data_IF_104373811280
#
_entry.id   IF_104373811280
#
_cell.length_a   1.000
_cell.length_b   1.000
_cell.length_c   1.000
_cell.angle_alpha   90.00
_cell.angle_beta   90.00
_cell.angle_gamma   90.00
#
_symmetry.space_group_name_H-M   'P 1'
#
loop_
_entity.id
_entity.type
_entity.pdbx_description
1 polymer ?
#
# COMPACT_ATOMS: atom_id res chain seq x y z
N UNK A 1 -13.52 7.62 21.49
CA UNK A 1 -12.20 7.34 20.33
C UNK A 1 -11.32 5.46 20.58
N UNK A 2 -11.05 5.29 19.31
CA UNK A 2 -10.58 3.97 19.78
C UNK A 2 -8.67 4.64 19.88
N UNK A 3 -7.69 4.53 20.48
CA UNK A 3 -6.34 4.38 20.79
C UNK A 3 -5.60 3.40 19.54
N UNK A 4 -6.36 2.65 19.26
CA UNK A 4 -6.05 1.62 18.18
C UNK A 4 -6.00 2.15 16.77
N UNK A 5 -4.85 1.79 15.77
CA UNK A 5 -4.56 1.77 14.74
C UNK A 5 -5.45 0.83 13.96
N UNK A 6 -6.53 0.94 12.93
CA UNK A 6 -7.23 -0.06 12.55
C UNK A 6 -6.37 -0.34 10.67
N UNK A 7 -5.92 -1.66 10.78
CA UNK A 7 -5.41 -2.33 9.51
C UNK A 7 -6.52 -2.33 8.61
N UNK A 8 -7.07 -2.17 7.74
CA UNK A 8 -7.98 -3.04 6.42
C UNK A 8 -6.83 -3.48 5.62
N UNK A 9 -7.02 -4.61 5.47
CA UNK A 9 -6.66 -6.01 4.84
C UNK A 9 -7.49 -6.93 4.03
N UNK A 10 -6.82 -7.32 3.39
CA UNK A 10 -7.37 -8.97 2.14
C UNK A 10 -7.37 -10.18 3.14
N UNK A 11 -8.44 -10.57 3.45
CA UNK A 11 -8.15 -11.84 4.22
C UNK A 11 -7.43 -12.85 3.31
N UNK A 12 -6.96 -13.90 4.21
CA UNK A 12 -7.17 -15.82 3.38
C UNK A 12 -7.84 -16.69 4.03
N UNK A 13 -7.70 -17.59 3.27
CA UNK A 13 -8.40 -18.52 3.75
C UNK A 13 -8.32 -19.26 5.62
N UNK A 14 -6.75 -18.61 6.07
CA UNK A 14 -6.23 -19.10 7.31
C UNK A 14 -6.71 -18.01 7.85
N UNK A 15 -7.10 -16.72 7.49
CA UNK A 15 -7.44 -15.71 8.46
C UNK A 15 -6.30 -14.62 8.94
N UNK A 16 -5.24 -14.68 8.11
CA UNK A 16 -3.60 -14.32 8.03
C UNK A 16 -3.26 -13.46 6.61
N UNK A 17 -2.31 -12.52 6.55
CA UNK A 17 -1.81 -12.04 5.92
C UNK A 17 -1.18 -12.39 4.85
N UNK A 18 -1.44 -11.99 3.54
CA UNK A 18 -0.33 -12.77 2.53
C UNK A 18 -0.27 -11.84 1.07
N UNK A 19 -0.96 -10.76 0.89
CA UNK A 19 -0.20 -9.93 -0.38
C UNK A 19 0.64 -8.90 0.18
N UNK A 20 1.72 -8.63 -0.86
CA UNK A 20 2.81 -7.68 -0.65
C UNK A 20 2.44 -6.50 -0.10
N UNK A 21 1.84 -6.27 -0.83
CA UNK A 21 1.54 -4.66 -0.59
C UNK A 21 1.05 -3.92 1.00
N UNK A 22 0.14 -5.12 1.90
CA UNK A 22 -0.01 -5.05 3.23
C UNK A 22 0.61 -5.33 4.07
N UNK A 23 1.73 -5.86 3.50
CA UNK A 23 2.83 -6.60 3.86
C UNK A 23 4.04 -5.49 4.78
N UNK A 24 3.89 -4.57 3.70
CA UNK A 24 4.70 -3.18 4.08
C UNK A 24 4.06 -2.33 5.70
N UNK A 25 3.24 -2.46 5.36
CA UNK A 25 2.28 -1.58 6.31
C UNK A 25 2.57 -2.32 8.06
N UNK A 26 1.88 -3.78 7.47
CA UNK A 26 1.84 -4.69 8.57
C UNK A 26 3.41 -5.22 9.33
N UNK A 27 4.21 -5.05 8.87
CA UNK A 27 5.98 -5.08 8.90
C UNK A 27 5.96 -3.87 9.75
N UNK A 28 5.77 -2.67 9.29
CA UNK A 28 6.00 -1.15 10.08
C UNK A 28 5.53 -0.99 11.53
N UNK A 29 3.89 -2.19 11.46
CA UNK A 29 3.05 -1.80 12.86
C UNK A 29 4.05 -2.95 13.67
N UNK A 30 4.35 -4.10 12.97
CA UNK A 30 4.93 -5.14 14.18
C UNK A 30 6.47 -4.63 14.65
N UNK A 31 7.18 -4.21 13.48
CA UNK A 31 8.53 -3.70 13.88
C UNK A 31 8.64 -2.59 14.86
N UNK A 32 7.47 -1.73 14.99
CA UNK A 32 7.37 -0.54 15.77
C UNK A 32 6.43 -0.79 16.94
N UNK A 33 6.04 -2.00 16.98
CA UNK A 33 5.32 -2.27 18.02
C UNK A 33 4.08 -1.30 18.39
N UNK A 34 3.48 -0.74 17.28
CA UNK A 34 2.33 0.01 17.35
C UNK A 34 1.32 -1.09 17.86
N UNK A 35 0.38 -1.28 18.68
CA UNK A 35 -1.05 -1.46 18.70
C UNK A 35 -2.12 -1.36 17.46
N UNK A 36 -2.42 -2.54 17.08
CA UNK A 36 -3.51 -2.20 15.76
C UNK A 36 -4.30 -3.50 15.76
N UNK A 37 -5.74 -3.34 15.24
CA UNK A 37 -6.19 -4.09 14.20
C UNK A 37 -6.25 -4.65 12.80
N UNK A 38 -6.71 -5.58 12.86
CA UNK A 38 -7.09 -5.99 11.52
C UNK A 38 -8.40 -6.23 10.99
N UNK A 39 -8.73 -5.18 10.32
CA UNK A 39 -10.18 -5.53 9.59
C UNK A 39 -9.97 -5.83 8.14
N UNK A 40 -10.09 -7.36 8.52
CA UNK A 40 -9.80 -8.14 7.13
C UNK A 40 -11.46 -7.93 6.00
N UNK A 41 -11.25 -7.51 4.51
CA UNK A 41 -12.20 -7.08 3.59
C UNK A 41 -11.95 -7.85 2.38
N UNK A 42 -12.82 -8.43 2.53
CA UNK A 42 -12.93 -8.97 0.46
C UNK A 42 -12.64 -8.36 -0.59
N UNK A 43 -11.15 -8.48 -1.59
CA UNK A 43 -11.64 -7.72 -2.78
C UNK A 43 -12.90 -7.21 -3.02
N UNK A 44 -13.73 -7.50 -3.53
CA UNK A 44 -14.97 -7.13 -3.84
C UNK A 44 -15.81 -5.95 -3.13
N UNK A 45 -15.52 -6.16 -1.28
CA UNK A 45 -16.08 -5.02 -1.08
C UNK A 45 -15.16 -4.04 -0.43
N UNK A 46 -13.93 -3.98 -0.60
CA UNK A 46 -12.95 -2.49 -0.73
C UNK A 46 -13.56 -1.43 -1.02
N UNK A 47 -13.99 -1.46 -2.20
CA UNK A 47 -14.46 -0.49 -3.10
C UNK A 47 -16.25 0.41 -2.03
N UNK A 48 -16.89 -0.50 -2.10
CA UNK A 48 -18.16 0.22 -1.31
C UNK A 48 -17.98 0.30 -0.27
N UNK A 49 -17.11 -0.10 0.86
CA UNK A 49 -16.60 -0.06 2.15
C UNK A 49 -16.08 1.59 2.35
N UNK A 50 -14.91 1.69 1.22
CA UNK A 50 -13.70 2.96 1.51
C UNK A 50 -14.91 4.31 0.78
N UNK A 51 -15.48 3.58 0.04
CA UNK A 51 -16.66 4.89 -0.22
C UNK A 51 -17.60 4.71 0.83
N UNK A 52 -18.40 4.31 1.63
CA UNK A 52 -19.06 4.14 2.76
C UNK A 52 -18.62 5.12 3.72
N UNK A 53 -16.77 5.08 4.08
CA UNK A 53 -15.97 6.02 4.98
C UNK A 53 -16.29 8.00 4.21
N UNK A 54 -16.36 8.00 3.28
CA UNK A 54 -16.77 9.23 2.57
C UNK A 54 -18.04 10.11 3.15
N UNK A 55 -19.01 8.98 3.21
CA UNK A 55 -20.24 9.19 3.25
C UNK A 55 -20.58 9.58 4.78
N UNK A 56 -20.54 8.77 5.44
CA UNK A 56 -20.76 8.76 7.26
C UNK A 56 -19.75 9.82 7.68
N UNK A 57 -18.68 10.23 6.95
CA UNK A 57 -18.43 11.40 7.22
C UNK A 57 -19.16 12.80 7.12
N UNK A 58 -19.66 12.72 5.91
CA UNK A 58 -20.11 13.78 5.45
C UNK A 58 -21.60 14.20 6.07
N UNK A 59 -21.96 13.32 6.86
CA UNK A 59 -23.58 13.55 7.39
C UNK A 59 -23.74 12.58 8.80
N UNK A 60 -24.32 13.52 9.50
CA UNK A 60 -24.94 14.51 9.64
C UNK A 60 -24.68 15.84 10.49
N UNK A 61 -23.55 16.64 9.79
CA UNK A 61 -23.66 18.27 10.86
C UNK A 61 -24.65 19.00 10.33
N UNK A 62 -25.11 19.98 11.18
CA UNK A 62 -26.56 20.13 10.63
C UNK A 62 -26.33 21.72 10.73
N UNK A 63 -26.46 21.55 9.07
CA UNK A 63 -26.49 22.82 8.27
C UNK A 63 -26.75 22.45 6.79
N UNK A 64 -27.39 23.63 6.07
CA UNK A 64 -28.02 23.66 4.61
C UNK A 64 -27.34 24.17 3.80
N UNK A 65 -26.13 23.31 3.21
CA UNK A 65 -25.40 23.38 1.94
C UNK A 65 -26.18 23.68 0.93
N UNK A 66 -27.08 24.89 0.59
CA UNK A 66 -27.36 24.86 -0.53
C UNK A 66 -26.48 24.09 -2.05
N UNK A 67 -26.85 23.38 -2.30
CA UNK A 67 -26.22 22.50 -3.34
C UNK A 67 -26.98 23.40 -5.05
N UNK A 68 -25.64 24.68 -4.77
CA UNK A 68 -26.05 24.95 -6.25
C UNK A 68 -25.73 24.24 -7.33
N UNK A 69 -26.72 23.48 -8.00
CA UNK A 69 -26.73 23.01 -9.19
C UNK A 69 -26.42 24.21 -10.43
N UNK A 70 -24.81 24.31 -11.04
CA UNK A 70 -24.32 24.50 -11.90
C UNK A 70 -25.42 24.62 -13.00
N UNK A 71 -26.62 25.09 -13.01
CA UNK A 71 -27.36 25.35 -14.74
C UNK A 71 -26.31 26.13 -15.34
N UNK A 72 -25.89 25.79 -15.91
CA UNK A 72 -25.51 26.42 -17.43
C UNK A 72 -26.59 26.58 -18.57
N UNK A 73 -27.09 28.15 -17.81
CA UNK A 73 -27.76 29.11 -18.62
C UNK A 73 -26.80 29.95 -19.55
N UNK A 74 -27.00 29.88 -20.99
CA UNK A 74 -26.45 30.20 -21.99
C UNK A 74 -27.51 31.68 -22.29
N UNK A 75 -27.10 32.32 -21.58
CA UNK A 75 -27.40 34.10 -21.83
C UNK A 75 -26.65 35.41 -21.08
N UNK A 76 -25.32 35.21 -21.12
CA UNK A 76 -24.92 36.90 -20.93
C UNK A 76 -23.81 37.40 -22.01
N UNK A 77 -24.30 38.04 -22.30
CA UNK A 77 -23.25 39.06 -23.57
C UNK A 77 -22.69 40.47 -22.22
N UNK A 78 -21.70 40.62 -22.10
CA UNK A 78 -21.26 41.73 -21.75
C UNK A 78 -20.21 42.27 -23.02
N UNK A 79 -19.71 43.65 -23.63
CA UNK A 79 -20.07 45.03 -22.26
C UNK A 79 -20.22 46.31 -23.00
N UNK A 80 -20.45 47.36 -22.17
CA UNK A 80 -20.14 48.58 -22.31
C UNK A 80 -20.38 49.67 -21.15
N UNK A 81 -19.32 50.07 -20.42
CA UNK A 81 -18.75 50.95 -19.79
C UNK A 81 -20.20 52.36 -19.19
N UNK A 82 -20.06 52.45 -17.88
CA UNK A 82 -19.30 53.85 -17.39
C UNK A 82 -19.74 54.18 -16.06
N UNK A 83 -18.55 54.57 -15.06
CA UNK A 83 -18.22 55.32 -14.48
C UNK A 83 -18.68 54.95 -12.96
N UNK A 84 -18.62 56.07 -11.57
CA UNK A 84 -17.76 55.07 -10.81
C UNK A 84 -17.90 55.65 -9.00
N UNK A 85 -17.87 54.41 -8.57
CA UNK A 85 -18.44 54.59 -6.73
C UNK A 85 -18.27 53.62 -5.94
N UNK A 86 -17.55 53.45 -4.86
CA UNK A 86 -17.08 52.67 -3.74
C UNK A 86 -17.67 50.68 -3.91
N UNK A 87 -16.50 50.09 -4.28
CA UNK A 87 -16.76 49.13 -3.51
C UNK A 87 -14.75 48.60 -3.03
N UNK A 88 -14.49 49.61 -1.85
CA UNK A 88 -13.19 49.17 -1.37
C UNK A 88 -13.06 48.06 -0.88
N UNK A 89 -12.09 46.84 -1.37
CA UNK A 89 -11.57 45.49 -1.10
C UNK A 89 -11.59 45.72 0.43
N UNK A 90 -12.42 45.44 1.38
CA UNK A 90 -12.42 44.80 2.70
C UNK A 90 -12.55 43.26 2.47
N UNK A 91 -11.13 42.45 1.72
CA UNK A 91 -10.52 41.74 2.13
C UNK A 91 -10.22 41.32 3.73
N UNK A 92 -11.28 41.03 4.61
CA UNK A 92 -11.06 41.23 5.95
C UNK A 92 -10.43 39.55 6.15
N UNK A 93 -9.12 39.63 7.29
CA UNK A 93 -8.59 38.43 7.37
C UNK A 93 -9.31 37.29 7.97
N UNK A 94 -10.01 36.27 7.19
CA UNK A 94 -10.23 35.46 7.48
C UNK A 94 -9.14 34.36 7.96
N UNK A 95 -8.08 34.54 8.89
CA UNK A 95 -7.06 33.44 9.57
C UNK A 95 -8.06 32.85 10.15
N UNK A 96 -8.32 31.63 9.38
CA UNK A 96 -8.65 30.03 9.95
C UNK A 96 -7.91 29.15 9.28
N UNK A 97 -7.10 28.73 10.06
CA UNK A 97 -7.18 27.34 9.38
C UNK A 97 -7.55 26.31 9.61
N UNK A 98 -8.20 26.05 8.62
CA UNK A 98 -9.11 25.21 8.38
C UNK A 98 -8.52 24.50 7.59
N UNK A 99 -7.88 23.12 8.24
CA UNK A 99 -6.99 22.37 7.88
C UNK A 99 -8.65 21.53 7.97
N UNK A 100 -8.70 20.71 6.55
CA UNK A 100 -9.75 20.17 6.29
C UNK A 100 -9.53 18.92 6.61
N UNK A 101 -9.71 18.82 7.65
CA UNK A 101 -9.70 17.08 8.91
C UNK A 101 -10.38 16.11 7.23
N UNK A 102 -9.68 15.60 6.32
CA UNK A 102 -9.71 14.72 5.40
C UNK A 102 -10.40 13.30 5.85
N UNK A 103 -11.72 13.79 6.34
CA UNK A 103 -12.50 12.82 7.07
C UNK A 103 -12.81 11.81 5.67
N UNK A 104 -12.10 10.55 5.83
CA UNK A 104 -12.52 9.34 5.23
C UNK A 104 -11.27 9.29 3.71
N UNK A 105 -11.36 7.89 3.08
CA UNK A 105 -10.11 7.30 2.03
C UNK A 105 -10.95 8.37 0.84
N UNK A 106 -9.65 8.99 0.40
CA UNK A 106 -9.53 9.49 -1.06
C UNK A 106 -9.47 8.24 -1.94
N UNK A 107 -10.08 8.22 -3.29
CA UNK A 107 -9.10 7.27 -4.05
C UNK A 107 -8.20 7.65 -4.10
N UNK A 108 -7.03 6.26 -5.09
CA UNK A 108 -5.84 6.83 -5.97
C UNK A 108 -6.03 7.39 -6.82
N UNK A 109 -4.90 8.27 -6.88
CA UNK A 109 -4.49 8.95 -8.30
C UNK A 109 -4.85 8.02 -9.48
N UNK A 110 -5.04 9.01 -10.28
CA UNK A 110 -5.32 8.07 -11.37
C UNK A 110 -4.45 7.09 -12.13
N UNK A 111 -4.49 6.02 -12.87
CA UNK A 111 -3.42 5.44 -13.13
C UNK A 111 -2.36 4.89 -12.01
N UNK A 112 -3.06 5.02 -11.10
CA UNK A 112 -1.89 4.03 -9.77
C UNK A 112 -2.94 2.54 -9.51
N UNK A 113 -3.68 2.24 -10.34
CA UNK A 113 -4.52 0.72 -10.53
C UNK A 113 -5.39 1.22 -10.13
N UNK A 114 -5.78 0.23 -8.93
CA UNK A 114 -7.26 0.32 -8.37
C UNK A 114 -7.91 1.90 -7.53
N UNK A 115 -8.74 2.14 -7.53
CA UNK A 115 -9.41 3.46 -7.02
C UNK A 115 -9.13 3.35 -5.94
N UNK A 116 -9.73 2.02 -5.71
CA UNK A 116 -9.44 1.74 -3.73
C UNK A 116 -8.60 0.27 -3.65
N UNK A 117 -7.55 0.08 -2.60
CA UNK A 117 -7.20 -0.62 -2.59
C UNK A 117 -6.44 -1.48 -1.02
N UNK A 118 -6.01 -2.37 -1.00
CA UNK A 118 -5.35 -2.77 -0.11
C UNK A 118 -3.84 -2.25 0.17
N UNK A 119 -2.91 -2.01 1.12
CA UNK A 119 -3.12 -1.73 2.37
C UNK A 119 -4.38 0.03 2.89
N UNK A 120 -5.11 0.18 3.50
CA UNK A 120 -5.47 1.21 4.04
C UNK A 120 -5.33 1.37 5.27
N UNK A 121 -5.21 2.29 6.43
CA UNK A 121 -5.42 2.80 7.87
C UNK A 121 -6.88 3.99 8.00
N UNK A 122 -6.69 2.93 9.62
CA UNK A 122 -7.37 4.42 10.55
C UNK A 122 -6.45 4.49 11.64
N UNK A 123 -6.19 5.93 11.73
CA UNK A 123 -5.20 6.48 12.50
C UNK A 123 -6.25 6.22 13.98
N UNK A 124 -5.47 6.58 15.34
CA UNK A 124 -6.37 6.66 16.36
C UNK A 124 -7.14 7.63 16.33
N UNK A 125 -6.56 9.08 15.95
CA UNK A 125 -7.17 10.51 15.85
C UNK A 125 -8.41 10.26 14.68
N UNK A 126 -8.83 9.31 14.12
CA UNK A 126 -9.97 8.79 13.31
C UNK A 126 -9.80 9.02 12.32
N UNK A 127 -8.62 9.80 11.34
CA UNK A 127 -8.20 9.90 10.22
C UNK A 127 -7.69 8.63 9.24
N UNK A 128 -8.06 8.53 8.20
CA UNK A 128 -7.84 7.43 7.43
C UNK A 128 -6.78 7.66 6.14
N UNK A 129 -6.14 6.55 6.00
CA UNK A 129 -4.52 6.74 4.89
C UNK A 129 -4.61 5.39 4.01
N UNK A 130 -4.73 6.10 2.79
CA UNK A 130 -4.41 4.77 1.77
C UNK A 130 -3.43 4.93 1.12
N UNK A 131 -2.71 3.96 0.54
CA UNK A 131 -1.65 4.06 -0.32
C UNK A 131 0.14 3.70 1.00
N UNK A 132 0.45 3.05 0.47
CA UNK A 132 2.08 2.01 1.23
C UNK A 132 2.75 2.94 1.49
N UNK A 133 2.79 3.89 1.08
CA UNK A 133 3.79 4.94 1.36
C UNK A 133 3.56 6.28 2.19
N UNK A 134 2.51 6.95 2.03
CA UNK A 134 1.55 7.71 2.72
C UNK A 134 1.16 6.98 4.41
N UNK A 135 0.96 5.69 4.07
CA UNK A 135 0.66 4.76 5.73
C UNK A 135 1.88 5.31 6.17
N UNK A 136 3.46 4.74 5.95
CA UNK A 136 4.20 4.90 6.37
C UNK A 136 4.57 6.11 6.83
N UNK A 137 4.34 7.11 6.23
CA UNK A 137 5.02 7.92 6.37
C UNK A 137 4.10 9.15 7.58
N UNK A 138 2.81 8.61 7.79
CA UNK A 138 1.65 8.68 8.64
C UNK A 138 2.11 7.77 10.11
N UNK A 139 2.55 6.64 9.86
CA UNK A 139 3.21 5.46 11.15
C UNK A 139 4.37 6.01 11.18
N UNK A 140 5.40 6.58 10.97
CA UNK A 140 6.53 7.15 11.07
C UNK A 140 6.15 8.33 12.53
N UNK A 141 5.25 9.58 11.50
CA UNK A 141 5.03 10.48 12.24
C UNK A 141 4.29 10.07 13.52
N UNK A 142 3.99 9.16 13.53
CA UNK A 142 2.53 8.99 14.82
C UNK A 142 3.76 8.49 16.08
N UNK A 143 4.33 7.25 15.61
CA UNK A 143 5.45 6.60 16.65
C UNK A 143 7.09 6.74 15.96
N UNK A 144 7.95 7.76 15.99
CA UNK A 144 8.75 8.17 15.26
C UNK A 144 10.03 7.13 16.04
N UNK A 145 10.04 6.21 17.01
CA UNK A 145 10.98 5.43 17.46
C UNK A 145 10.64 3.80 17.62
N UNK A 146 10.96 2.96 17.12
CA UNK A 146 12.31 3.14 16.36
C UNK A 146 12.04 3.55 14.82
N UNK A 147 13.33 4.09 14.55
CA UNK A 147 13.55 5.11 13.72
C UNK A 147 13.24 3.75 12.15
N UNK A 148 12.42 4.02 10.78
CA UNK A 148 12.60 3.52 9.72
C UNK A 148 13.66 4.36 8.58
N UNK A 149 13.87 4.62 8.88
CA UNK A 149 14.74 5.94 8.32
C UNK A 149 14.59 6.12 6.72
N UNK A 150 13.32 6.76 6.75
CA UNK A 150 12.69 6.77 5.44
C UNK A 150 13.19 7.55 4.10
N UNK A 151 14.15 8.65 4.75
CA UNK A 151 15.49 9.23 3.95
C UNK A 151 16.64 8.21 3.34
N UNK A 152 16.82 6.50 3.62
CA UNK A 152 17.47 5.82 3.35
C UNK A 152 18.22 5.68 2.10
N UNK A 153 19.56 6.27 1.66
CA UNK A 153 20.02 6.19 0.33
C UNK A 153 19.77 4.95 -1.01
N UNK A 154 18.96 4.23 -0.10
CA UNK A 154 18.77 2.54 -0.61
C UNK A 154 17.14 2.88 -1.04
N UNK A 155 16.57 3.64 -0.86
CA UNK A 155 15.31 3.65 -0.13
C UNK A 155 14.46 3.32 -2.34
N UNK A 156 15.06 4.50 -2.80
CA UNK A 156 14.53 4.69 -4.09
C UNK A 156 15.06 3.84 -4.92
N UNK A 157 15.86 3.09 -4.94
CA UNK A 157 16.44 2.13 -6.04
C UNK A 157 15.75 0.80 -5.35
N UNK A 158 15.88 0.80 -4.61
CA UNK A 158 14.76 -0.77 -4.12
C UNK A 158 13.19 -0.83 -4.09
N UNK A 159 12.51 0.59 -4.18
CA UNK A 159 11.58 0.77 -5.05
C UNK A 159 11.67 0.60 -6.32
N UNK A 160 12.43 0.73 -7.33
CA UNK A 160 12.53 0.43 -8.42
C UNK A 160 13.16 -1.70 -8.72
N UNK A 161 14.03 -1.69 -7.78
CA UNK A 161 14.50 -2.94 -8.20
C UNK A 161 13.08 -4.21 -8.02
N UNK A 162 12.03 -3.17 -6.74
CA UNK A 162 10.99 -4.30 -6.27
C UNK A 162 9.79 -4.41 -7.25
N UNK A 163 9.90 -3.37 -8.28
CA UNK A 163 8.92 -3.21 -9.24
C UNK A 163 9.70 -4.13 -10.20
N UNK A 164 11.09 -3.78 -10.69
CA UNK A 164 11.23 -4.73 -11.76
C UNK A 164 11.09 -6.13 -11.62
N UNK A 165 11.53 -6.63 -10.41
CA UNK A 165 11.66 -7.97 -9.86
C UNK A 165 9.84 -8.59 -9.64
N UNK A 166 9.26 -8.10 -9.15
CA UNK A 166 7.67 -8.20 -8.73
C UNK A 166 7.02 -8.40 -9.93
N UNK A 167 7.07 -7.12 -11.16
CA UNK A 167 6.67 -7.28 -12.29
C UNK A 167 7.34 -9.03 -13.35
N UNK A 168 8.37 -8.63 -12.97
CA UNK A 168 8.69 -9.96 -13.78
C UNK A 168 8.37 -11.24 -13.39
N UNK A 169 7.91 -11.64 -11.67
CA UNK A 169 7.74 -13.08 -11.08
C UNK A 169 5.80 -13.03 -11.37
N UNK A 170 5.14 -11.97 -11.83
CA UNK A 170 3.96 -12.14 -11.51
C UNK A 170 3.39 -13.56 -12.19
N UNK A 171 4.27 -14.29 -13.32
CA UNK A 171 3.34 -15.35 -13.49
C UNK A 171 3.98 -16.59 -12.56
N UNK A 172 4.68 -16.43 -11.74
CA UNK A 172 5.19 -17.30 -11.11
C UNK A 172 3.80 -17.12 -9.49
N UNK A 173 4.17 -16.18 -9.15
CA UNK A 173 2.98 -15.85 -7.89
C UNK A 173 1.18 -15.94 -8.44
N UNK A 174 1.04 -15.40 -9.40
CA UNK A 174 -0.49 -14.72 -9.51
C UNK A 174 -0.95 -15.84 -9.30
N UNK A 175 -0.34 -16.83 -10.33
CA UNK A 175 -1.74 -18.14 -11.14
C UNK A 175 -1.99 -19.28 -9.40
N UNK A 176 -1.28 -18.35 -8.69
CA UNK A 176 -0.77 -19.57 -7.20
C UNK A 176 -1.81 -18.96 -5.39
N UNK A 177 -2.14 -17.66 -5.82
CA UNK A 177 -2.68 -17.07 -5.26
C UNK A 177 -4.14 -17.43 -4.95
N UNK A 178 -5.12 -17.49 -5.88
CA UNK A 178 -6.95 -17.76 -5.95
C UNK A 178 -6.53 -19.37 -5.35
N UNK A 179 -5.30 -20.08 -5.56
CA UNK A 179 -5.48 -21.50 -4.93
C UNK A 179 -4.98 -21.43 -3.60
N UNK A 180 -3.89 -20.90 -3.17
CA UNK A 180 -3.62 -20.95 -2.25
C UNK A 180 -4.43 -20.08 -0.91
N UNK A 181 -4.35 -18.66 -1.40
CA UNK A 181 -4.80 -17.68 0.03
C UNK A 181 -6.08 -17.71 -0.28
N UNK A 182 -7.03 -17.26 -1.28
CA UNK A 182 -7.83 -16.53 -1.08
C UNK A 182 -9.52 -17.67 -1.02
N UNK A 183 -10.07 -16.70 -0.32
CA UNK A 183 -11.85 -17.26 -0.03
C UNK A 183 -12.37 -17.32 -1.51
N UNK A 184 -13.34 -18.22 -1.40
CA UNK A 184 -14.27 -18.22 -2.75
C UNK A 184 -14.59 -16.88 -3.27
N UNK A 185 -15.11 -15.99 -2.38
CA UNK A 185 -15.82 -14.43 -3.14
C UNK A 185 -14.74 -13.48 -3.71
N UNK A 186 -13.16 -14.00 -2.78
CA UNK A 186 -11.95 -13.01 -3.17
C UNK A 186 -11.73 -13.55 -4.39
N UNK A 187 -11.43 -15.26 -4.21
CA UNK A 187 -11.23 -15.76 -5.66
C UNK A 187 -11.74 -15.79 -6.59
N UNK A 188 -12.89 -15.66 -6.77
CA UNK A 188 -13.74 -15.40 -8.51
C UNK A 188 -13.69 -13.71 -8.31
N UNK A 189 -13.62 -13.32 -7.73
CA UNK A 189 -13.18 -11.68 -8.32
C UNK A 189 -11.93 -11.63 -9.06
N UNK A 190 -11.16 -12.35 -7.99
CA UNK A 190 -9.42 -12.06 -8.29
C UNK A 190 -9.26 -12.95 -9.75
N UNK A 191 -9.59 -14.33 -10.20
CA UNK A 191 -9.59 -14.62 -11.33
C UNK A 191 -10.65 -14.14 -12.32
N UNK A 192 -11.52 -13.65 -12.45
CA UNK A 192 -12.08 -12.85 -13.53
C UNK A 192 -11.33 -11.30 -13.75
N UNK A 193 -11.47 -10.90 -12.64
CA UNK A 193 -10.54 -9.52 -13.05
C UNK A 193 -9.09 -10.05 -13.15
N UNK A 194 -7.99 -10.28 -13.11
CA UNK A 194 -6.72 -10.75 -13.90
C UNK A 194 -7.02 -11.74 -15.15
N UNK A 195 -7.51 -12.85 -15.48
CA UNK A 195 -8.13 -13.06 -16.71
C UNK A 195 -8.65 -11.90 -17.85
N UNK A 196 -9.03 -11.37 -17.28
CA UNK A 196 -9.24 -9.88 -18.36
C UNK A 196 -8.28 -8.90 -18.37
N UNK A 197 -7.49 -8.75 -17.65
CA UNK A 197 -6.73 -7.77 -17.77
C UNK A 197 -5.33 -8.36 -18.45
N UNK A 198 -5.35 -10.03 -18.21
CA UNK A 198 -4.25 -10.37 -19.23
C UNK A 198 -4.66 -10.84 -20.25
N UNK A 199 -5.90 -11.21 -20.90
CA UNK A 199 -6.41 -11.84 -21.82
C UNK A 199 -6.09 -13.25 -21.89
N UNK A 200 -6.17 -13.77 -20.95
CA UNK A 200 -5.55 -15.33 -20.74
C UNK A 200 -6.08 -15.61 -19.78
N UNK A 201 -5.90 -17.02 -19.46
CA UNK A 201 -6.77 -17.63 -18.33
C UNK A 201 -4.89 -17.87 -17.32
N UNK A 202 -5.28 -17.64 -16.00
CA UNK A 202 -4.19 -17.61 -14.83
C UNK A 202 -3.16 -18.85 -15.51
N UNK A 203 -3.68 -19.88 -15.57
CA UNK A 203 -2.60 -21.65 -15.91
C UNK A 203 -2.09 -21.22 -17.59
N UNK A 204 -2.73 -20.71 -18.38
CA UNK A 204 -2.10 -20.29 -19.16
C UNK A 204 -0.42 -18.62 -19.14
N UNK A 205 -1.33 -18.55 -17.59
CA UNK A 205 -0.38 -16.90 -17.92
C UNK A 205 1.14 -18.07 -17.23
N UNK A 206 0.93 -19.19 -16.28
CA UNK A 206 1.75 -19.56 -15.39
C UNK A 206 2.82 -20.05 -16.17
N UNK A 207 2.55 -20.61 -17.64
CA UNK A 207 3.17 -21.36 -18.46
C UNK A 207 4.65 -19.93 -18.74
N UNK A 208 4.65 -19.03 -18.30
CA UNK A 208 5.61 -17.88 -18.09
C UNK A 208 6.61 -17.69 -17.32
N UNK A 209 6.46 -18.38 -16.35
CA UNK A 209 7.04 -18.50 -14.48
C UNK A 209 8.75 -18.77 -15.09
N UNK A 210 9.41 -19.56 -15.81
CA UNK A 210 10.94 -19.95 -16.11
C UNK A 210 11.35 -18.54 -16.80
N UNK A 211 10.63 -18.00 -17.60
CA UNK A 211 10.87 -17.04 -18.28
C UNK A 211 11.48 -15.71 -17.25
N UNK A 212 10.21 -15.74 -16.64
CA UNK A 212 9.92 -14.49 -15.46
C UNK A 212 11.09 -14.39 -14.48
N UNK A 213 11.34 -16.02 -13.86
CA UNK A 213 12.55 -16.05 -12.87
C UNK A 213 13.74 -15.50 -13.64
N UNK A 214 14.26 -16.30 -15.01
CA UNK A 214 15.05 -15.82 -15.82
C UNK A 214 15.54 -14.18 -15.89
N UNK A 215 14.07 -13.61 -16.19
CA UNK A 215 14.15 -11.93 -16.09
C UNK A 215 14.47 -11.53 -15.36
N UNK A 216 14.23 -12.13 -13.53
CA UNK A 216 14.03 -11.70 -12.57
C UNK A 216 15.81 -11.28 -12.08
N UNK A 217 16.91 -12.30 -12.50
CA UNK A 217 17.90 -12.91 -11.91
C UNK A 217 18.58 -11.60 -11.65
N UNK A 218 19.08 -10.68 -13.17
CA UNK A 218 19.97 -9.90 -12.59
C UNK A 218 19.81 -8.71 -12.31
N UNK A 219 18.14 -8.54 -11.31
CA UNK A 219 17.45 -7.62 -10.52
C UNK A 219 17.56 -7.98 -8.80
N UNK A 220 17.48 -9.46 -8.77
CA UNK A 220 18.14 -10.08 -7.46
C UNK A 220 19.32 -10.16 -7.27
N UNK A 221 20.14 -10.22 -8.30
CA UNK A 221 21.78 -10.08 -8.09
C UNK A 221 21.96 -8.62 -7.81
N UNK A 222 21.63 -7.25 -8.37
CA UNK A 222 21.72 -6.78 -7.88
C UNK A 222 21.55 -5.98 -6.35
N UNK A 223 20.11 -6.56 -6.26
CA UNK A 223 19.70 -6.71 -4.74
C UNK A 223 20.53 -7.17 -3.87
N UNK A 224 21.13 -8.45 -4.05
CA UNK A 224 21.84 -8.64 -2.87
C UNK A 224 23.17 -8.25 -3.21
N UNK A 225 23.86 -7.77 -3.81
CA UNK A 225 24.96 -6.52 -4.13
C UNK A 225 24.64 -5.65 -2.71
N UNK A 226 23.54 -5.00 -2.78
CA UNK A 226 23.21 -3.54 -1.96
C UNK A 226 23.20 -3.97 -0.93
N UNK A 227 22.56 -5.45 -0.46
CA UNK A 227 22.42 -6.17 1.08
C UNK A 227 24.01 -6.32 1.19
N UNK A 228 24.99 -6.52 0.23
CA UNK A 228 26.36 -6.45 1.04
C UNK A 228 26.86 -5.60 0.92
N UNK A 229 26.87 -4.35 0.65
CA UNK A 229 27.84 -3.05 0.81
C UNK A 229 27.82 -2.55 2.49
N UNK A 230 26.73 -3.03 3.26
CA UNK A 230 27.00 -3.34 4.57
C UNK A 230 27.24 -4.39 5.27
N UNK A 231 28.13 -5.09 5.92
CA UNK A 231 28.46 -6.30 5.86
C UNK A 231 28.02 -6.68 7.38
N UNK A 232 28.06 -5.43 8.64
CA UNK A 232 27.56 -5.73 9.89
C UNK A 232 26.34 -6.26 10.17
N UNK A 233 25.46 -6.50 9.18
CA UNK A 233 23.81 -7.01 9.53
C UNK A 233 23.78 -7.44 8.26
N UNK A 234 22.21 -8.21 8.17
CA UNK A 234 21.23 -8.45 7.17
C UNK A 234 20.61 -7.74 6.44
N UNK A 235 20.56 -6.36 6.77
CA UNK A 235 19.91 -5.39 6.35
C UNK A 235 21.01 -4.09 5.40
N UNK A 236 20.02 -3.31 4.61
CA UNK A 236 20.18 -2.68 3.47
C UNK A 236 21.37 -1.59 4.78
N UNK A 237 20.89 -1.22 5.69
CA UNK A 237 22.06 -0.30 6.38
C UNK A 237 22.77 -1.18 7.70
N UNK A 238 23.12 -2.50 7.27
CA UNK A 238 23.87 -3.20 7.96
C UNK A 238 22.79 -3.43 9.32
N UNK A 239 23.10 -3.16 10.52
CA UNK A 239 22.70 -3.75 11.88
C UNK A 239 21.13 -2.98 11.89
N UNK A 240 21.12 -2.14 11.74
CA UNK A 240 19.56 -1.18 11.53
C UNK A 240 18.53 -1.33 10.28
N UNK A 241 16.98 -2.27 10.67
CA UNK A 241 16.76 -2.01 9.61
C UNK A 241 15.81 -0.70 9.23
N UNK A 242 15.61 -0.13 7.56
CA UNK A 242 14.79 0.89 7.34
C UNK A 242 13.55 0.17 6.47
N UNK A 243 13.08 1.61 5.83
CA UNK A 243 11.91 0.68 4.88
C UNK A 243 12.00 0.21 4.43
N UNK A 244 13.04 0.71 3.22
CA UNK A 244 13.41 -0.19 2.16
C UNK A 244 13.40 -1.84 2.56
N UNK A 245 13.58 -2.40 3.53
CA UNK A 245 13.86 -3.77 4.13
C UNK A 245 12.64 -4.03 4.00
N UNK A 246 11.59 -3.41 4.77
CA UNK A 246 10.52 -4.14 4.79
C UNK A 246 9.53 -4.02 3.43
N UNK A 247 9.99 -2.88 2.24
CA UNK A 247 9.50 -3.46 1.38
C UNK A 247 9.74 -5.29 0.37
N UNK A 248 11.81 -5.28 0.93
CA UNK A 248 11.86 -6.70 0.13
C UNK A 248 11.37 -7.51 1.22
N UNK A 249 11.32 -7.63 2.48
CA UNK A 249 10.55 -8.50 3.49
C UNK A 249 9.39 -9.14 2.86
N UNK A 250 8.36 -8.10 2.90
CA UNK A 250 7.11 -8.34 2.42
C UNK A 250 6.58 -8.73 1.20
N UNK A 251 7.13 -8.40 0.12
CA UNK A 251 7.30 -9.54 -0.99
C UNK A 251 8.05 -11.29 -0.52
N UNK A 252 9.20 -11.00 -0.13
CA UNK A 252 9.71 -12.51 0.68
C UNK A 252 8.41 -13.03 1.14
N UNK A 253 7.89 -12.61 2.24
CA UNK A 253 6.23 -13.56 3.09
C UNK A 253 5.46 -14.00 2.16
N UNK A 254 5.01 -13.01 0.86
CA UNK A 254 4.27 -13.94 0.31
C UNK A 254 4.61 -15.04 -0.58
N UNK A 255 5.99 -15.04 -1.04
CA UNK A 255 6.81 -15.82 -1.98
C UNK A 255 6.80 -17.33 -1.17
N UNK A 256 6.91 -17.31 0.59
CA UNK A 256 7.40 -18.02 0.99
C UNK A 256 5.99 -18.59 1.60
N UNK A 257 4.84 -17.89 1.58
CA UNK A 257 4.17 -18.55 2.40
C UNK A 257 2.82 -19.15 0.91
N UNK A 258 3.05 -18.89 -0.41
CA UNK A 258 2.81 -19.35 -1.30
C UNK A 258 3.34 -20.76 -1.83
N UNK A 259 4.51 -21.06 -1.30
CA UNK A 259 5.51 -22.57 -0.97
C UNK A 259 6.86 -22.48 -2.41
N UNK A 260 6.49 -21.08 -2.26
CA UNK A 260 7.70 -20.58 -3.86
C UNK A 260 9.16 -20.10 -3.37
N UNK A 261 9.23 -19.53 -1.98
CA UNK A 261 10.45 -18.90 -1.40
C UNK A 261 11.71 -19.51 -1.54
N UNK A 262 11.73 -20.93 -1.56
CA UNK A 262 12.64 -21.07 -1.34
C UNK A 262 13.90 -21.81 -2.72
N UNK A 263 12.94 -21.30 -4.18
CA UNK A 263 13.30 -20.91 -5.37
C UNK A 263 14.32 -19.70 -5.50
N UNK A 264 14.01 -18.87 -4.64
CA UNK A 264 14.38 -17.31 -4.62
C UNK A 264 15.85 -17.36 -3.80
N UNK A 265 15.34 -18.03 -2.70
CA UNK A 265 16.57 -18.17 -1.83
C UNK A 265 17.74 -19.02 -2.38
N UNK A 266 17.24 -20.11 -3.46
CA UNK A 266 18.63 -20.92 -3.72
C UNK A 266 19.15 -20.03 -4.99
N UNK A 267 18.70 -18.88 -5.64
CA UNK A 267 19.29 -18.19 -7.18
C UNK A 267 20.53 -17.95 -6.90
N UNK A 268 21.84 -18.70 -7.09
CA UNK A 268 22.57 -17.76 -7.51
C UNK A 268 23.36 -16.33 -7.55
N UNK A 269 23.89 -15.90 -6.88
CA UNK A 269 24.10 -14.38 -6.49
C UNK A 269 23.09 -13.42 -6.11
N UNK A 270 22.87 -13.38 -4.97
CA UNK A 270 21.31 -13.00 -4.34
C UNK A 270 20.58 -13.72 -3.23
N UNK A 271 20.09 -14.49 -3.98
CA UNK A 271 19.54 -15.59 -3.43
C UNK A 271 19.61 -15.77 -1.84
N UNK A 272 21.07 -16.03 -1.51
CA UNK A 272 21.59 -16.36 0.48
C UNK A 272 21.60 -14.65 0.96
N UNK A 273 21.49 -13.26 0.16
CA UNK A 273 20.67 -12.50 1.03
C UNK A 273 19.74 -12.36 1.16
N UNK A 274 19.14 -13.05 0.59
CA UNK A 274 17.13 -12.77 0.35
C UNK A 274 17.08 -13.27 1.50
N UNK A 275 17.52 -15.03 1.65
CA UNK A 275 17.66 -15.62 2.78
C UNK A 275 18.23 -15.23 4.39
N UNK A 276 19.20 -14.50 4.23
CA UNK A 276 19.53 -14.23 5.46
C UNK A 276 18.56 -13.36 5.70
N UNK A 277 18.07 -12.18 5.04
CA UNK A 277 17.48 -10.69 5.46
C UNK A 277 15.87 -11.66 5.79
N UNK A 278 15.26 -12.50 5.07
CA UNK A 278 14.33 -13.27 5.34
C UNK A 278 14.00 -13.39 6.87
N UNK A 279 15.56 -14.33 7.15
CA UNK A 279 15.53 -15.33 8.60
C UNK A 279 15.96 -13.99 9.36
N UNK A 280 16.10 -12.92 9.20
CA UNK A 280 15.74 -11.88 10.45
C UNK A 280 14.50 -11.64 10.63
N UNK A 281 13.63 -11.65 9.58
CA UNK A 281 12.86 -11.37 9.82
C UNK A 281 11.94 -12.15 10.66
N UNK A 282 12.36 -13.47 10.63
CA UNK A 282 11.71 -14.55 10.94
C UNK A 282 12.00 -14.68 12.40
N UNK A 283 13.53 -14.47 12.91
CA UNK A 283 13.97 -14.27 14.10
C UNK A 283 13.50 -13.29 14.90
N UNK A 284 13.36 -11.95 14.60
CA UNK A 284 12.78 -11.07 14.83
C UNK A 284 10.95 -11.10 15.36
N UNK A 285 9.96 -12.12 15.18
CA UNK A 285 8.93 -12.05 15.10
C UNK A 285 8.06 -11.52 14.51
N UNK A 286 8.51 -10.75 13.20
CA UNK A 286 7.83 -9.56 12.65
C UNK A 286 6.74 -10.49 11.66
N UNK A 287 6.70 -11.29 11.26
CA UNK A 287 5.89 -12.35 10.54
C UNK A 287 4.25 -12.92 11.13
N UNK A 288 4.14 -12.66 12.62
CA UNK A 288 4.13 -13.52 13.55
C UNK A 288 2.06 -13.14 13.80
N UNK A 289 2.61 -11.21 13.97
CA UNK A 289 1.47 -10.86 14.16
C UNK A 289 0.92 -10.29 13.25
N UNK A 290 -0.74 -10.58 13.16
CA UNK A 290 -1.65 -10.24 12.33
C UNK A 290 -2.56 -9.18 13.08
N UNK A 291 -2.48 -9.05 14.26
CA UNK A 291 -3.36 -8.59 15.14
C UNK A 291 -2.82 -8.28 16.73
N UNK A 292 -2.78 -6.77 17.28
CA UNK A 292 -2.57 -6.52 18.81
C UNK A 292 -4.20 -6.80 19.00
#
# INVERSE_FOLDING_TARGET
MSDEVILYDLPSKQGTSWSLNPWKTRLVLNYKSIPYKTEWTEYPDLKPKFEKFLITTAWPWPGPVFLSLVRLDQSVTIPSAQRPGQAAMVCEKVTANCACVQSGIPPNQTGAGAAYSSPAIRMPDGSYVMDSRRIVDALESLQPTPPLHLDSPYQARIEDLTKQIVDSIRPVFMPLVPKVFLNPTSRDYFVSTRTKALGMSLDEYAKGADKGVQKAKPYIRELGELLRENNEGPFLQGKTPCYADMIVLGWLTMLDRLGVGDSFFGLEDGGEELKRLYDEGVKQGWFERDSY
#
